data_IF_519420036172
#
_entry.id   IF_519420036172
#
_cell.length_a   1.000
_cell.length_b   1.000
_cell.length_c   1.000
_cell.angle_alpha   90.00
_cell.angle_beta   90.00
_cell.angle_gamma   90.00
#
_symmetry.space_group_name_H-M   'P 1'
#
loop_
_entity.id
_entity.type
_entity.pdbx_description
1 polymer ?
#
# COMPACT_ATOMS: atom_id res chain seq x y z
N UNK A 1 -31.61 4.12 -10.52
CA UNK A 1 -30.85 3.05 -10.49
C UNK A 1 -30.61 2.42 -11.76
N UNK A 2 -31.80 2.37 -12.58
CA UNK A 2 -31.04 1.92 -13.84
C UNK A 2 -29.78 2.81 -14.82
N UNK A 3 -29.71 3.38 -14.61
CA UNK A 3 -28.54 4.28 -15.37
C UNK A 3 -27.13 3.64 -14.98
N UNK A 4 -26.54 3.38 -13.50
CA UNK A 4 -25.78 2.67 -13.45
C UNK A 4 -25.42 1.52 -13.45
N UNK A 5 -26.67 0.43 -13.48
CA UNK A 5 -26.50 -0.79 -14.20
C UNK A 5 -26.30 -1.03 -15.57
N UNK A 6 -26.73 0.04 -16.00
CA UNK A 6 -26.32 -0.27 -17.25
C UNK A 6 -25.17 0.16 -18.30
N UNK A 7 -24.38 1.23 -17.03
CA UNK A 7 -22.99 1.48 -17.53
C UNK A 7 -22.15 0.08 -16.70
N UNK A 8 -22.41 -0.60 -16.16
CA UNK A 8 -21.72 -1.31 -15.31
C UNK A 8 -21.70 -2.55 -16.47
N UNK A 9 -22.89 -2.82 -17.23
CA UNK A 9 -23.12 -4.22 -18.08
C UNK A 9 -22.18 -3.87 -18.95
N UNK A 10 -21.76 -2.75 -19.83
CA UNK A 10 -20.94 -2.19 -20.91
C UNK A 10 -19.42 -2.73 -21.15
N UNK A 11 -19.00 -2.24 -19.51
CA UNK A 11 -17.50 -2.03 -19.29
C UNK A 11 -16.76 -4.04 -18.36
N UNK A 12 -18.11 -4.71 -17.99
CA UNK A 12 -17.61 -5.54 -17.27
C UNK A 12 -17.43 -6.77 -18.57
N UNK A 13 -17.51 -6.83 -19.37
CA UNK A 13 -17.56 -8.36 -20.92
C UNK A 13 -16.12 -7.94 -21.26
N UNK A 14 -15.54 -6.48 -21.77
CA UNK A 14 -14.65 -6.36 -21.85
C UNK A 14 -13.56 -6.38 -21.14
N UNK A 15 -13.65 -6.04 -19.67
CA UNK A 15 -12.82 -6.01 -17.72
C UNK A 15 -13.02 -7.75 -18.28
N UNK A 16 -13.32 -8.32 -18.51
CA UNK A 16 -13.11 -10.15 -18.19
C UNK A 16 -12.84 -10.64 -19.12
N UNK A 17 -13.14 -10.34 -20.58
CA UNK A 17 -12.06 -10.21 -21.72
C UNK A 17 -10.51 -10.32 -21.29
N UNK A 18 -10.01 -8.88 -21.29
CA UNK A 18 -8.89 -8.58 -21.11
C UNK A 18 -8.24 -9.93 -20.13
N UNK A 19 -8.89 -9.54 -18.37
CA UNK A 19 -8.57 -10.10 -17.40
C UNK A 19 -8.38 -11.60 -17.98
N UNK A 20 -9.11 -12.08 -18.61
CA UNK A 20 -8.70 -13.70 -18.57
C UNK A 20 -7.47 -13.88 -19.55
N UNK A 21 -7.39 -13.40 -20.81
CA UNK A 21 -6.72 -13.54 -22.08
C UNK A 21 -4.91 -13.16 -21.22
N UNK A 22 -4.64 -11.73 -20.28
CA UNK A 22 -3.78 -11.12 -19.95
C UNK A 22 -3.31 -12.05 -18.81
N UNK A 23 -4.08 -13.24 -17.91
CA UNK A 23 -3.86 -13.67 -16.99
C UNK A 23 -3.49 -15.05 -17.77
N UNK A 24 -4.12 -15.54 -18.62
CA UNK A 24 -3.65 -17.20 -19.54
C UNK A 24 -2.40 -16.76 -20.25
N UNK A 25 -1.76 -15.55 -20.96
CA UNK A 25 -0.76 -14.86 -21.81
C UNK A 25 0.50 -15.22 -20.20
N UNK A 26 0.25 -14.53 -19.53
CA UNK A 26 1.26 -14.34 -17.77
C UNK A 26 2.00 -15.87 -17.64
N UNK A 27 0.27 -16.80 -17.40
CA UNK A 27 0.83 -18.33 -17.55
C UNK A 27 1.80 -18.76 -18.02
N UNK A 28 1.41 -18.73 -19.71
CA UNK A 28 2.19 -19.04 -20.40
C UNK A 28 3.50 -18.70 -20.70
N UNK A 29 3.28 -17.48 -21.10
CA UNK A 29 5.05 -16.73 -21.57
C UNK A 29 5.26 -15.41 -20.72
N UNK A 30 5.08 -15.25 -19.48
CA UNK A 30 5.06 -14.76 -18.00
C UNK A 30 5.26 -12.91 -18.96
N UNK A 31 4.57 -12.80 -19.79
CA UNK A 31 4.73 -11.38 -20.80
C UNK A 31 3.06 -11.34 -21.18
N UNK A 32 3.09 -9.77 -21.12
CA UNK A 32 1.62 -9.64 -21.16
C UNK A 32 1.82 -8.55 -22.92
N UNK A 33 1.17 -8.76 -23.49
CA UNK A 33 1.37 -8.41 -24.62
C UNK A 33 0.54 -7.05 -24.64
N UNK A 34 1.31 -5.89 -25.44
CA UNK A 34 1.23 -4.37 -25.32
C UNK A 34 -0.51 -3.96 -25.90
N UNK A 35 -0.85 -5.04 -26.77
CA UNK A 35 -2.00 -4.98 -28.01
C UNK A 35 -3.37 -5.07 -26.99
N UNK A 36 -3.32 -5.60 -25.96
CA UNK A 36 -4.29 -5.97 -25.00
C UNK A 36 -4.79 -4.49 -24.43
N UNK A 37 -3.46 -4.10 -24.29
CA UNK A 37 -3.83 -2.80 -22.80
C UNK A 37 -4.17 -1.68 -23.89
N UNK A 38 -3.90 -1.77 -25.17
CA UNK A 38 -3.93 -0.32 -26.15
C UNK A 38 -5.92 -1.20 -26.22
N UNK A 39 -6.31 -2.01 -26.34
CA UNK A 39 -7.51 -2.11 -27.02
C UNK A 39 -8.47 -2.08 -25.65
N UNK A 40 -8.14 -2.42 -24.72
CA UNK A 40 -8.80 -1.31 -23.34
C UNK A 40 -8.74 -0.10 -22.95
N UNK A 41 -7.59 0.27 -23.37
CA UNK A 41 -7.63 1.86 -23.00
C UNK A 41 -8.38 2.73 -24.18
N UNK A 42 -8.41 2.28 -25.81
CA UNK A 42 -8.88 2.91 -26.21
C UNK A 42 -10.94 2.27 -26.22
N UNK A 43 -10.92 1.17 -25.79
CA UNK A 43 -12.42 1.28 -25.72
C UNK A 43 -12.81 1.72 -24.32
N UNK A 44 -12.05 2.13 -23.46
CA UNK A 44 -12.23 3.10 -22.36
C UNK A 44 -12.60 4.75 -22.78
N UNK A 45 -11.48 4.92 -23.78
CA UNK A 45 -11.39 6.41 -24.17
C UNK A 45 -12.89 6.64 -25.01
N UNK A 46 -12.75 5.57 -25.73
CA UNK A 46 -14.37 5.59 -27.23
C UNK A 46 -15.63 5.40 -26.05
N UNK A 47 -15.91 4.93 -25.43
CA UNK A 47 -17.15 5.07 -24.54
C UNK A 47 -16.89 5.99 -23.53
N UNK A 48 -16.35 6.68 -23.14
CA UNK A 48 -16.12 8.30 -22.24
C UNK A 48 -16.30 9.10 -23.12
N UNK A 49 -15.61 9.35 -24.18
CA UNK A 49 -15.78 10.19 -25.19
C UNK A 49 -17.01 10.48 -25.76
N UNK A 50 -17.87 9.33 -26.16
CA UNK A 50 -19.36 9.08 -27.30
C UNK A 50 -19.88 9.22 -26.01
N UNK A 51 -20.63 9.37 -24.87
CA UNK A 51 -21.03 9.58 -23.63
C UNK A 51 -20.81 11.37 -23.29
N UNK A 52 -19.93 11.78 -23.78
CA UNK A 52 -19.57 13.48 -23.68
C UNK A 52 -20.21 14.02 -24.83
N UNK A 53 -20.21 13.17 -25.95
CA UNK A 53 -20.72 14.25 -27.14
C UNK A 53 -21.91 13.68 -26.99
N UNK A 54 -22.67 13.24 -26.68
CA UNK A 54 -24.24 12.83 -26.52
C UNK A 54 -25.03 13.23 -25.27
N UNK A 55 -24.73 14.69 -25.44
CA UNK A 55 -25.32 15.05 -24.16
C UNK A 55 -26.84 15.06 -23.93
N UNK A 56 -27.29 14.62 -24.98
CA UNK A 56 -29.10 14.37 -25.49
C UNK A 56 -29.22 12.65 -25.14
N UNK A 57 -28.43 11.90 -24.48
CA UNK A 57 -28.32 10.52 -24.16
C UNK A 57 -29.51 10.47 -22.80
N UNK A 58 -30.36 10.90 -22.61
CA UNK A 58 -31.24 10.98 -20.90
C UNK A 58 -30.61 10.44 -20.09
N UNK A 59 -30.96 10.12 -19.11
CA UNK A 59 -30.89 9.99 -17.69
C UNK A 59 -29.27 9.44 -17.54
N UNK A 60 -28.44 8.60 -18.64
CA UNK A 60 -27.31 8.18 -18.42
C UNK A 60 -26.25 8.73 -19.04
N UNK A 61 -26.51 9.90 -20.42
CA UNK A 61 -25.51 11.04 -20.38
C UNK A 61 -25.38 11.92 -19.36
N UNK A 62 -25.82 12.20 -18.43
CA UNK A 62 -25.92 13.25 -17.52
C UNK A 62 -24.42 13.05 -16.48
N UNK A 63 -24.83 11.34 -15.83
CA UNK A 63 -23.60 11.26 -14.86
C UNK A 63 -22.60 10.74 -15.51
N UNK A 64 -22.23 10.65 -16.66
CA UNK A 64 -20.89 10.39 -17.24
C UNK A 64 -20.56 11.53 -17.50
N UNK A 65 -21.24 12.64 -18.09
CA UNK A 65 -20.47 13.62 -18.41
C UNK A 65 -19.73 14.55 -17.29
N UNK A 66 -20.64 14.51 -16.21
CA UNK A 66 -19.69 14.95 -14.73
C UNK A 66 -18.72 14.21 -13.86
N UNK A 67 -18.36 13.36 -14.95
CA UNK A 67 -17.26 12.29 -14.25
C UNK A 67 -16.27 12.41 -15.04
N UNK A 68 -16.29 12.71 -16.30
CA UNK A 68 -14.92 12.79 -17.36
C UNK A 68 -13.87 13.29 -16.81
N UNK A 69 -13.87 14.45 -16.72
CA UNK A 69 -12.93 15.13 -15.72
C UNK A 69 -12.52 14.79 -14.92
N UNK A 70 -12.79 13.70 -13.84
CA UNK A 70 -12.32 12.94 -12.65
C UNK A 70 -12.11 11.65 -13.37
N UNK A 71 -12.56 11.39 -14.06
CA UNK A 71 -12.13 9.94 -14.96
C UNK A 71 -10.92 10.18 -15.76
N UNK A 72 -10.09 11.42 -16.24
CA UNK A 72 -8.99 12.00 -16.95
C UNK A 72 -8.00 12.18 -15.58
N UNK A 73 -8.27 12.83 -14.20
CA UNK A 73 -7.54 13.41 -13.03
C UNK A 73 -7.04 11.64 -12.60
N UNK A 74 -8.00 10.72 -12.23
CA UNK A 74 -7.98 9.65 -11.43
C UNK A 74 -6.81 8.58 -12.64
N UNK A 75 -7.17 8.30 -14.36
CA UNK A 75 -6.25 8.60 -14.76
C UNK A 75 -5.05 8.56 -14.96
N UNK A 76 -4.75 10.19 -14.71
CA UNK A 76 -3.91 10.66 -15.30
C UNK A 76 -2.34 10.30 -13.76
N UNK A 77 -3.39 10.20 -12.26
CA UNK A 77 -2.71 10.05 -11.36
C UNK A 77 -2.72 8.31 -10.95
N UNK A 78 -3.13 7.47 -12.10
CA UNK A 78 -2.79 6.18 -11.68
C UNK A 78 -1.93 5.60 -12.45
N UNK A 79 -1.77 6.78 -13.74
CA UNK A 79 -0.27 6.24 -14.37
C UNK A 79 1.02 6.76 -13.47
N UNK A 80 1.34 7.92 -12.38
CA UNK A 80 1.94 8.35 -11.77
C UNK A 80 2.11 7.10 -10.81
N UNK A 81 1.31 6.54 -10.18
CA UNK A 81 1.60 5.74 -8.92
C UNK A 81 2.11 4.43 -10.09
N UNK A 82 1.34 3.54 -10.71
CA UNK A 82 1.94 3.15 -11.84
C UNK A 82 3.35 3.14 -12.36
N UNK A 83 3.87 4.21 -12.70
CA UNK A 83 5.43 4.75 -13.37
C UNK A 83 6.20 4.83 -12.25
N UNK A 84 5.49 4.97 -10.96
CA UNK A 84 6.59 5.20 -9.45
C UNK A 84 6.63 3.40 -8.67
N UNK A 85 5.55 2.91 -9.20
CA UNK A 85 5.60 1.28 -8.58
C UNK A 85 6.61 0.72 -9.39
N UNK A 86 6.43 0.29 -10.85
CA UNK A 86 7.39 0.24 -11.73
C UNK A 86 9.41 1.02 -11.59
N UNK A 87 9.26 1.97 -11.31
CA UNK A 87 11.02 2.58 -10.79
C UNK A 87 11.15 2.09 -9.65
N UNK A 88 10.23 2.04 -8.73
CA UNK A 88 11.20 1.62 -7.79
C UNK A 88 11.22 -0.66 -7.24
N UNK A 89 11.26 -1.04 -8.72
CA UNK A 89 10.65 -2.09 -8.77
C UNK A 89 10.18 -3.09 -8.25
N UNK A 90 9.04 -2.37 -7.50
CA UNK A 90 7.94 -2.82 -7.05
C UNK A 90 6.85 -3.83 -7.79
N UNK A 91 7.12 -3.81 -9.39
CA UNK A 91 6.09 -4.04 -9.87
C UNK A 91 6.85 -4.09 -11.35
N UNK A 92 6.56 -5.68 -12.22
CA UNK A 92 6.94 -5.35 -13.86
C UNK A 92 6.02 -4.42 -14.75
N UNK A 93 6.84 -4.27 -15.70
CA UNK A 93 6.36 -3.54 -16.96
C UNK A 93 5.07 -3.50 -17.11
N UNK A 94 4.68 -5.11 -17.10
CA UNK A 94 3.25 -5.58 -17.77
C UNK A 94 1.96 -4.79 -17.05
N UNK A 95 2.62 -5.19 -15.41
CA UNK A 95 1.67 -5.37 -14.15
C UNK A 95 1.27 -3.60 -14.22
N UNK A 96 2.34 -2.74 -14.46
CA UNK A 96 1.85 -1.73 -14.22
C UNK A 96 1.06 -1.26 -15.35
N UNK A 97 1.42 -1.32 -16.58
CA UNK A 97 0.60 -0.61 -17.72
C UNK A 97 -0.68 -1.62 -17.52
N UNK A 98 -1.05 -2.86 -17.01
CA UNK A 98 -1.91 -3.39 -17.12
C UNK A 98 -3.10 -3.00 -15.88
N UNK A 99 -2.54 -2.22 -14.54
CA UNK A 99 -3.39 -1.53 -13.72
C UNK A 99 -3.67 -0.25 -14.17
N UNK A 100 -3.11 0.85 -15.09
CA UNK A 100 -3.16 2.11 -15.59
C UNK A 100 -4.64 1.41 -16.80
N UNK A 101 -4.57 0.37 -17.83
CA UNK A 101 -5.43 -0.65 -17.86
C UNK A 101 -6.77 -0.54 -17.17
N UNK A 102 -6.66 -1.38 -16.43
CA UNK A 102 -8.09 -1.11 -15.65
C UNK A 102 -8.72 -0.01 -14.82
N UNK A 103 -7.48 0.85 -13.95
CA UNK A 103 -8.42 2.10 -13.84
C UNK A 103 -8.91 3.02 -14.98
N UNK A 104 -8.45 3.11 -16.09
CA UNK A 104 -9.17 3.36 -17.10
C UNK A 104 -10.52 2.69 -17.07
N UNK A 105 -10.80 1.37 -17.62
CA UNK A 105 -11.69 0.58 -17.43
C UNK A 105 -12.51 0.26 -16.81
N UNK A 106 -12.28 1.20 -15.27
CA UNK A 106 -13.48 1.14 -13.94
C UNK A 106 -14.04 2.11 -13.77
N UNK A 107 -15.17 1.77 -14.24
CA UNK A 107 -16.32 2.80 -14.17
C UNK A 107 -16.00 3.53 -12.92
N UNK A 108 -16.45 5.42 -12.89
CA UNK A 108 -16.19 6.02 -11.81
C UNK A 108 -16.71 5.47 -10.60
N UNK A 109 -18.24 5.60 -11.07
CA UNK A 109 -19.32 4.93 -10.59
C UNK A 109 -19.00 4.00 -9.75
N UNK A 110 -18.39 3.29 -9.46
CA UNK A 110 -17.93 1.85 -9.16
C UNK A 110 -17.47 2.31 -7.67
N UNK A 111 -16.03 3.26 -7.56
CA UNK A 111 -15.22 3.78 -6.85
C UNK A 111 -16.13 4.50 -5.88
N UNK A 112 -17.51 5.22 -6.15
CA UNK A 112 -18.27 5.70 -5.85
C UNK A 112 -18.74 5.52 -4.01
N UNK A 113 -18.41 4.38 -3.89
CA UNK A 113 -18.82 3.17 -2.29
C UNK A 113 -17.86 3.57 -2.07
N UNK A 114 -16.92 3.97 -1.85
CA UNK A 114 -15.57 3.92 -0.85
C UNK A 114 -15.25 5.08 -0.43
N UNK A 115 -14.74 5.14 0.91
CA UNK A 115 -14.14 6.96 1.35
C UNK A 115 -13.19 7.98 0.62
N UNK A 116 -12.56 7.38 -0.15
CA UNK A 116 -11.17 8.14 -0.33
C UNK A 116 -11.59 9.52 -1.93
N UNK A 117 -11.46 10.24 -1.33
CA UNK A 117 -11.94 11.61 -2.18
C UNK A 117 -11.65 10.93 -3.81
N UNK A 118 -12.75 11.35 -5.01
CA UNK A 118 -13.02 11.53 -5.96
C UNK A 118 -12.24 11.19 -7.20
N UNK A 119 -10.83 12.09 -6.48
CA UNK A 119 -9.50 12.41 -7.33
C UNK A 119 -8.58 11.55 -7.33
N UNK A 120 -8.39 10.19 -6.79
CA UNK A 120 -8.17 8.90 -7.05
C UNK A 120 -8.68 7.65 -6.42
N UNK A 121 -9.68 7.52 -6.93
CA UNK A 121 -10.61 6.39 -7.23
C UNK A 121 -10.19 4.73 -7.18
N UNK A 122 -8.53 4.74 -7.99
CA UNK A 122 -8.06 3.46 -8.49
C UNK A 122 -7.33 3.11 -7.23
N UNK A 123 -7.09 4.07 -6.04
CA UNK A 123 -6.20 3.68 -5.16
C UNK A 123 -6.93 2.47 -4.33
N UNK A 124 -8.65 2.31 -4.38
CA UNK A 124 -9.86 1.23 -4.18
C UNK A 124 -9.01 0.06 -4.81
N UNK A 125 -9.25 0.06 -6.33
CA UNK A 125 -8.22 -0.90 -7.04
C UNK A 125 -7.47 -1.67 -6.55
N UNK A 126 -5.94 -0.83 -6.27
CA UNK A 126 -5.10 -0.68 -6.02
C UNK A 126 -4.65 -1.65 -4.42
N UNK A 127 -5.68 -1.11 -3.48
CA UNK A 127 -5.90 -1.91 -2.61
C UNK A 127 -6.48 -3.25 -2.22
N UNK A 128 -7.64 -3.32 -3.59
CA UNK A 128 -8.29 -4.47 -4.11
C UNK A 128 -6.96 -5.94 -4.56
N UNK A 129 -5.75 -5.14 -4.89
CA UNK A 129 -5.24 -6.17 -5.52
C UNK A 129 -3.86 -6.77 -4.62
N UNK A 130 -3.62 -5.39 -4.13
CA UNK A 130 -2.66 -5.99 -3.04
C UNK A 130 -2.80 -6.71 -2.06
N UNK A 131 -4.35 -6.16 -1.01
CA UNK A 131 -4.58 -6.92 0.21
C UNK A 131 -4.41 -7.96 0.19
N UNK A 132 -5.51 -9.17 -0.82
CA UNK A 132 -5.45 -10.76 -1.22
C UNK A 132 -4.17 -11.14 -1.20
N UNK A 133 -3.43 -10.39 -2.71
CA UNK A 133 -1.99 -11.12 -2.93
C UNK A 133 -1.20 -11.16 -1.49
N UNK A 134 -0.81 -9.78 -0.73
CA UNK A 134 -0.01 -9.69 0.55
C UNK A 134 -0.86 -11.24 1.73
N UNK A 135 -2.08 -11.18 1.91
CA UNK A 135 -2.72 -12.38 2.63
C UNK A 135 -2.00 -12.91 2.20
N UNK A 136 -2.19 -13.54 1.08
CA UNK A 136 -1.97 -14.92 0.35
C UNK A 136 -0.47 -15.10 0.57
N UNK A 137 0.46 -14.24 -0.13
CA UNK A 137 2.35 -14.33 0.51
C UNK A 137 2.55 -14.71 2.28
N UNK A 138 1.52 -13.94 3.10
CA UNK A 138 2.00 -14.03 4.25
C UNK A 138 1.72 -15.24 4.49
N UNK A 139 0.20 -15.74 4.09
CA UNK A 139 -0.13 -17.10 4.66
C UNK A 139 0.73 -18.51 4.07
N UNK A 140 1.08 -18.11 2.74
CA UNK A 140 1.84 -18.83 2.52
C UNK A 140 3.41 -19.14 2.94
N UNK A 141 3.67 -18.01 3.35
CA UNK A 141 5.20 -18.07 3.99
C UNK A 141 5.04 -18.17 5.89
N UNK A 142 3.80 -18.11 6.56
CA UNK A 142 3.74 -18.48 7.41
C UNK A 142 2.91 -19.74 7.53
N UNK A 143 2.63 -20.90 6.83
CA UNK A 143 2.40 -22.48 6.34
C UNK A 143 3.77 -23.25 6.39
N UNK A 144 4.49 -22.39 5.53
CA UNK A 144 6.25 -23.14 5.21
C UNK A 144 6.63 -22.61 6.51
N UNK A 145 7.20 -21.65 7.63
CA UNK A 145 7.09 -21.48 8.60
C UNK A 145 7.32 -22.19 9.29
N UNK A 146 6.01 -22.65 9.72
CA UNK A 146 5.21 -23.88 10.51
C UNK A 146 6.10 -24.80 10.49
N UNK A 147 5.69 -24.94 8.71
CA UNK A 147 5.77 -26.70 8.51
C UNK A 147 7.72 -26.87 8.86
N UNK A 148 8.14 -25.83 8.79
CA UNK A 148 10.11 -26.12 8.85
C UNK A 148 10.30 -25.70 10.49
N UNK A 149 9.31 -25.36 11.09
CA UNK A 149 9.68 -24.87 12.36
C UNK A 149 10.21 -26.13 13.49
N UNK A 150 11.15 -26.48 13.56
CA UNK A 150 11.38 -27.86 14.35
C UNK A 150 12.02 -26.36 15.89
N UNK A 151 10.95 -26.84 16.39
CA UNK A 151 11.06 -26.21 18.30
C UNK A 151 12.23 -26.16 18.65
N UNK A 152 13.22 -27.55 18.69
CA UNK A 152 14.47 -27.61 19.53
C UNK A 152 15.33 -27.21 18.72
N UNK A 153 15.51 -27.18 16.94
CA UNK A 153 16.63 -26.64 16.27
C UNK A 153 16.25 -24.91 16.40
N UNK A 154 15.37 -24.35 17.07
CA UNK A 154 14.77 -22.64 16.96
C UNK A 154 15.29 -22.70 18.32
N UNK A 155 14.93 -23.15 19.39
CA UNK A 155 15.80 -22.65 20.73
C UNK A 155 17.05 -22.91 20.65
N UNK A 156 17.58 -23.64 20.22
CA UNK A 156 19.17 -24.22 20.33
C UNK A 156 20.02 -22.77 19.39
N UNK A 157 19.15 -22.44 18.41
CA UNK A 157 19.77 -21.49 17.37
C UNK A 157 19.46 -20.08 17.90
N UNK A 158 18.48 -19.71 18.33
CA UNK A 158 17.49 -18.67 19.33
C UNK A 158 18.77 -18.30 20.22
N UNK A 159 18.90 -18.90 21.33
CA UNK A 159 20.11 -19.27 22.36
C UNK A 159 21.29 -19.07 22.02
N UNK A 160 21.77 -19.23 20.60
CA UNK A 160 23.44 -18.91 19.89
C UNK A 160 23.41 -17.65 19.44
N UNK A 161 22.13 -17.44 18.79
CA UNK A 161 21.91 -15.62 18.16
C UNK A 161 22.09 -15.10 19.35
N UNK A 162 21.11 -15.51 20.47
CA UNK A 162 21.11 -14.19 21.55
C UNK A 162 22.71 -13.76 22.10
N UNK A 163 22.75 -15.29 22.25
CA UNK A 163 25.00 -14.82 23.13
C UNK A 163 25.49 -14.29 21.88
N UNK A 164 25.46 -14.63 20.48
CA UNK A 164 25.99 -13.72 19.18
C UNK A 164 25.67 -11.97 19.60
N UNK A 165 24.62 -11.85 19.73
CA UNK A 165 23.49 -10.74 19.73
C UNK A 165 24.57 -10.22 21.24
N UNK A 166 24.52 -10.81 22.14
CA UNK A 166 25.14 -10.36 23.40
C UNK A 166 26.06 -9.62 23.19
N UNK A 167 27.06 -10.29 23.09
CA UNK A 167 28.82 -10.16 22.31
C UNK A 167 28.85 -8.84 21.41
N UNK A 168 27.87 -8.71 20.45
CA UNK A 168 27.78 -7.33 19.87
C UNK A 168 27.15 -6.64 19.79
N UNK A 169 26.44 -6.44 20.81
CA UNK A 169 25.39 -5.34 20.88
C UNK A 169 25.97 -4.46 21.48
N UNK A 170 25.80 -3.33 20.11
CA UNK A 170 26.27 -1.60 20.72
C UNK A 170 25.04 -0.85 21.17
N UNK A 171 25.12 -1.17 22.68
CA UNK A 171 23.82 -0.62 23.20
C UNK A 171 23.36 0.91 22.75
N UNK A 172 24.92 1.61 22.36
CA UNK A 172 24.82 2.81 21.64
C UNK A 172 24.18 3.05 20.26
N UNK A 173 24.37 1.81 19.25
CA UNK A 173 23.92 2.32 18.56
C UNK A 173 22.33 1.35 18.00
N UNK A 174 21.76 0.77 19.26
CA UNK A 174 20.66 0.45 19.20
C UNK A 174 19.63 1.27 19.73
N UNK A 175 20.09 2.11 21.10
CA UNK A 175 19.80 3.30 21.16
C UNK A 175 19.59 4.17 20.74
N UNK A 176 20.62 4.69 19.66
CA UNK A 176 20.13 5.52 18.02
C UNK A 176 18.82 5.35 17.90
N UNK A 177 18.87 3.83 17.11
CA UNK A 177 17.88 3.51 16.41
C UNK A 177 16.43 2.87 17.27
N UNK A 178 16.86 3.47 18.27
CA UNK A 178 15.42 3.31 19.38
C UNK A 178 14.94 4.61 18.94
N UNK A 179 15.62 5.38 19.62
CA UNK A 179 15.59 6.81 19.88
C UNK A 179 14.80 7.49 18.41
N UNK A 180 15.33 7.20 17.20
CA UNK A 180 14.86 7.48 15.98
C UNK A 180 13.94 6.71 15.24
N UNK A 181 12.86 6.08 15.59
CA UNK A 181 12.16 4.99 15.90
C UNK A 181 10.86 5.84 16.39
N UNK A 182 11.25 6.63 17.84
CA UNK A 182 10.03 6.95 19.06
C UNK A 182 10.09 8.56 18.26
N UNK A 183 11.00 9.30 17.52
CA UNK A 183 11.24 10.23 17.17
C UNK A 183 10.85 10.09 16.04
N UNK A 184 10.58 9.58 15.04
CA UNK A 184 9.23 9.35 14.18
C UNK A 184 8.18 9.35 14.13
N UNK A 185 8.20 7.99 15.22
CA UNK A 185 6.49 8.12 15.50
C UNK A 185 5.83 9.67 16.15
N UNK A 186 6.74 10.27 16.87
CA UNK A 186 6.36 11.40 17.26
C UNK A 186 6.09 12.42 16.35
N UNK A 187 6.71 12.59 15.25
CA UNK A 187 6.64 13.52 14.07
C UNK A 187 5.24 12.96 13.60
N UNK A 188 5.10 11.40 12.91
CA UNK A 188 3.86 11.04 12.45
C UNK A 188 2.20 11.84 12.92
N UNK A 189 2.36 11.04 14.51
CA UNK A 189 1.64 12.21 15.54
C UNK A 189 1.51 13.38 15.02
N UNK A 190 2.60 14.24 14.87
CA UNK A 190 2.15 15.82 15.21
C UNK A 190 1.71 15.96 13.41
N UNK A 191 2.12 15.39 12.73
CA UNK A 191 2.07 15.84 11.41
C UNK A 191 0.38 15.21 11.04
N UNK A 192 -0.35 13.86 11.96
CA UNK A 192 -1.37 13.48 11.26
C UNK A 192 -2.45 14.68 12.16
N UNK A 193 -1.85 15.67 13.72
CA UNK A 193 -2.59 16.52 13.69
C UNK A 193 -2.85 17.64 13.00
N UNK A 194 -1.83 18.05 12.57
CA UNK A 194 -1.84 19.16 10.97
C UNK A 194 -2.56 19.12 9.90
N UNK A 195 -2.68 17.55 9.77
CA UNK A 195 -3.11 16.91 8.47
C UNK A 195 -4.78 17.31 8.74
N UNK A 196 -5.47 16.62 10.42
CA UNK A 196 -6.79 16.77 10.25
C UNK A 196 -7.43 18.20 10.78
N UNK A 197 -6.63 19.09 10.66
CA UNK A 197 -6.76 20.34 10.93
C UNK A 197 -6.77 21.13 9.57
N UNK A 198 -6.37 20.60 8.46
CA UNK A 198 -5.99 21.22 7.58
C UNK A 198 -7.47 20.69 6.19
N UNK A 199 -7.36 19.02 6.47
CA UNK A 199 -8.56 18.56 5.40
C UNK A 199 -9.97 18.39 6.55
N UNK A 200 -9.84 19.05 7.32
CA UNK A 200 -11.33 18.53 8.08
C UNK A 200 -11.90 17.66 7.64
N UNK A 201 -10.53 16.39 7.98
CA UNK A 201 -11.76 15.01 7.35
C UNK A 201 -10.87 14.27 8.04
N UNK A 202 -12.22 13.02 8.60
CA UNK A 202 -12.58 12.33 9.54
C UNK A 202 -11.31 11.24 9.11
N UNK A 203 -10.68 11.23 8.01
CA UNK A 203 -9.79 9.90 7.08
C UNK A 203 -8.71 9.91 8.05
N UNK A 204 -8.73 9.37 9.63
CA UNK A 204 -8.04 9.47 10.77
C UNK A 204 -6.89 8.38 10.04
N UNK A 205 -5.69 8.80 9.93
CA UNK A 205 -4.66 8.15 9.83
C UNK A 205 -4.47 7.52 10.64
N UNK A 206 -4.80 6.10 10.97
CA UNK A 206 -4.36 5.25 12.22
C UNK A 206 -3.03 4.94 12.56
N UNK A 207 -2.65 5.12 14.05
CA UNK A 207 -1.07 4.78 14.37
C UNK A 207 -0.72 3.76 13.96
N UNK A 208 -1.55 2.83 13.45
CA UNK A 208 -1.68 1.39 12.79
C UNK A 208 -0.11 1.64 11.70
N UNK A 209 -0.97 2.93 10.86
CA UNK A 209 0.04 2.96 9.22
C UNK A 209 1.21 3.29 9.53
N UNK A 210 1.55 4.59 10.16
CA UNK A 210 3.34 4.58 10.59
C UNK A 210 3.47 3.69 11.20
N UNK A 211 3.51 2.52 12.20
CA UNK A 211 4.00 1.30 12.46
C UNK A 211 3.95 0.34 11.31
N UNK A 212 2.74 -0.31 10.47
CA UNK A 212 3.30 -0.64 8.80
C UNK A 212 3.85 -0.18 8.39
N UNK A 213 4.13 1.47 7.87
CA UNK A 213 5.42 1.93 6.99
C UNK A 213 6.91 1.64 7.69
N UNK A 214 6.89 1.66 8.90
CA UNK A 214 8.15 1.77 9.70
C UNK A 214 8.60 0.55 9.95
N UNK A 215 7.64 -0.80 10.02
CA UNK A 215 8.20 -2.34 9.79
C UNK A 215 8.56 -2.63 8.32
N UNK A 216 8.09 -1.60 7.47
CA UNK A 216 8.74 -2.18 5.67
C UNK A 216 10.31 -1.72 5.43
N UNK A 217 9.77 -0.32 5.73
CA UNK A 217 11.58 0.86 5.60
C UNK A 217 12.17 0.61 7.08
N UNK A 218 12.44 -0.61 7.77
CA UNK A 218 12.73 -0.43 9.18
C UNK A 218 14.17 -0.85 8.72
N UNK A 219 14.73 -1.74 7.77
CA UNK A 219 16.13 -1.41 7.48
C UNK A 219 17.00 -0.14 6.70
N UNK A 220 15.75 0.61 6.00
CA UNK A 220 16.58 1.60 5.36
C UNK A 220 16.48 2.94 6.66
N UNK A 221 15.14 3.44 7.72
CA UNK A 221 15.18 4.10 8.13
C UNK A 221 16.21 3.94 9.68
N UNK A 222 16.72 2.41 10.36
CA UNK A 222 17.91 1.94 10.65
C UNK A 222 18.64 2.70 10.70
N UNK A 223 19.12 2.73 9.11
CA UNK A 223 20.84 3.12 8.56
C UNK A 223 20.49 4.38 8.84
N UNK A 224 19.61 5.16 8.20
CA UNK A 224 19.75 6.66 8.26
C UNK A 224 19.88 6.98 9.82
N UNK A 225 18.99 6.54 10.82
CA UNK A 225 19.02 6.74 12.41
C UNK A 225 20.94 6.30 12.87
N UNK A 226 21.14 5.13 12.52
CA UNK A 226 22.37 4.64 12.87
C UNK A 226 24.08 5.99 12.26
N UNK A 227 23.20 6.43 11.03
CA UNK A 227 24.57 7.61 10.42
C UNK A 227 24.27 8.92 10.45
N UNK A 228 23.18 9.32 10.94
CA UNK A 228 22.63 10.70 10.99
C UNK A 228 22.50 11.36 11.96
N UNK A 229 23.61 12.13 13.02
CA UNK A 229 23.42 12.51 14.18
C UNK A 229 22.76 13.42 13.96
N UNK A 230 23.04 14.56 12.82
CA UNK A 230 22.04 15.94 12.43
C UNK A 230 20.65 15.49 12.59
N UNK A 231 20.26 14.10 12.48
CA UNK A 231 18.67 13.72 12.49
C UNK A 231 18.47 13.34 13.35
N UNK A 232 18.89 13.32 14.44
CA UNK A 232 18.83 13.14 15.88
C UNK A 232 18.43 14.32 16.83
N UNK A 233 19.39 15.55 16.13
CA UNK A 233 19.55 16.80 17.07
C UNK A 233 18.08 17.57 16.34
N UNK A 234 17.85 17.46 14.82
CA UNK A 234 16.46 17.75 14.70
C UNK A 234 15.15 17.61 14.91
N UNK A 235 14.93 16.17 15.37
CA UNK A 235 13.95 15.57 16.12
C UNK A 235 13.92 15.59 17.31
N UNK A 236 14.95 15.81 18.16
CA UNK A 236 15.31 15.99 19.15
C UNK A 236 14.52 18.01 19.60
N UNK A 237 14.83 18.65 18.88
CA UNK A 237 14.06 20.19 18.60
C UNK A 237 12.73 19.72 18.12
N UNK A 238 12.05 18.57 17.42
CA UNK A 238 10.71 18.54 17.54
C UNK A 238 10.14 18.12 18.60
N UNK A 239 11.08 17.18 19.28
CA UNK A 239 10.38 16.91 20.28
C UNK A 239 10.58 17.72 21.63
N UNK A 240 11.34 19.02 21.57
CA UNK A 240 11.25 20.28 22.56
C UNK A 240 9.72 20.84 22.33
N UNK A 241 9.60 21.15 20.69
CA UNK A 241 8.57 21.84 20.47
C UNK A 241 7.32 20.82 20.43
N UNK A 242 7.37 19.57 20.87
CA UNK A 242 6.24 18.85 21.18
C UNK A 242 5.77 18.85 22.66
N UNK A 243 6.52 18.85 23.48
CA UNK A 243 6.51 19.05 24.74
C UNK A 243 5.82 20.57 25.12
N UNK A 244 6.36 21.82 24.64
CA UNK A 244 5.93 22.80 24.49
C UNK A 244 4.08 23.16 24.21
N UNK A 245 4.17 22.32 23.00
CA UNK A 245 2.75 22.41 22.38
C UNK A 245 1.74 21.12 23.79
N UNK A 246 2.13 20.19 24.17
CA UNK A 246 2.05 19.58 25.26
C UNK A 246 2.14 19.88 26.43
N UNK A 247 2.34 21.06 26.91
CA UNK A 247 1.97 21.85 28.16
C UNK A 247 0.72 22.59 28.19
N UNK A 248 -0.41 22.85 27.10
CA UNK A 248 -1.52 23.00 26.68
C UNK A 248 -2.82 21.88 27.25
N UNK A 249 -2.18 20.21 27.35
CA UNK A 249 -3.08 19.67 27.74
C UNK A 249 -2.35 19.22 28.78
N UNK A 250 -3.62 18.27 29.45
CA UNK A 250 -3.46 17.39 30.44
C UNK A 250 -2.14 16.52 30.87
N UNK A 251 -1.28 16.82 32.17
CA UNK A 251 -0.23 15.68 32.37
C UNK A 251 -0.65 14.20 31.91
N UNK A 252 -1.97 13.94 32.16
CA UNK A 252 -2.23 12.26 32.22
C UNK A 252 -1.78 11.80 30.56
N UNK A 253 -2.91 13.07 29.54
CA UNK A 253 -2.96 12.72 28.25
C UNK A 253 -1.62 12.32 27.56
N UNK A 254 -0.79 13.51 27.97
CA UNK A 254 0.63 13.28 27.68
C UNK A 254 1.31 12.11 28.00
N UNK A 255 1.29 11.66 29.61
CA UNK A 255 1.92 10.32 29.71
C UNK A 255 1.72 9.25 29.16
N UNK A 256 0.24 9.13 28.82
CA UNK A 256 -0.68 8.06 27.92
C UNK A 256 -0.24 8.22 26.72
N UNK A 257 -0.06 9.23 26.33
CA UNK A 257 0.70 9.23 24.46
C UNK A 257 1.85 8.90 24.63
N UNK A 258 3.16 9.66 25.58
CA UNK A 258 4.25 8.95 25.29
C UNK A 258 4.75 7.31 26.10
N UNK A 259 3.65 7.00 26.70
CA UNK A 259 3.92 5.46 26.55
C UNK A 259 3.17 4.54 25.53
N UNK A 260 2.26 5.02 24.66
CA UNK A 260 1.63 4.87 23.53
C UNK A 260 2.79 4.60 22.42
N UNK A 261 3.63 5.51 21.91
CA UNK A 261 4.67 6.01 21.02
C UNK A 261 5.89 5.38 21.40
N UNK A 262 6.26 4.62 23.03
CA UNK A 262 7.45 3.78 23.49
C UNK A 262 6.63 2.56 23.30
N UNK A 263 5.59 2.08 23.43
CA UNK A 263 5.23 1.10 23.78
C UNK A 263 5.18 0.10 21.94
N UNK A 264 4.78 1.28 20.72
CA UNK A 264 5.26 1.46 19.51
C UNK A 264 6.21 0.93 18.64
N UNK A 265 7.28 1.53 19.77
CA UNK A 265 8.48 1.98 19.13
C UNK A 265 9.41 0.14 19.91
N UNK A 266 9.03 -0.31 21.08
CA UNK A 266 9.29 -1.03 21.50
C UNK A 266 8.37 -3.03 20.52
N UNK A 267 7.91 -2.67 19.86
CA UNK A 267 7.16 -3.46 19.55
C UNK A 267 7.52 -3.49 17.81
N UNK A 268 7.70 -2.46 17.27
CA UNK A 268 8.46 -2.34 16.04
C UNK A 268 10.67 -3.16 16.05
N UNK A 269 11.12 -2.62 17.29
CA UNK A 269 12.00 -3.17 17.83
C UNK A 269 12.30 -4.90 17.82
N UNK A 270 11.17 -5.63 18.23
CA UNK A 270 10.96 -6.78 18.88
C UNK A 270 10.47 -7.59 17.01
N UNK A 271 9.60 -6.89 16.82
CA UNK A 271 8.79 -7.83 15.43
C UNK A 271 9.90 -7.78 14.57
N UNK A 272 10.74 -6.67 14.06
CA UNK A 272 11.22 -6.41 12.79
C UNK A 272 12.12 -7.71 12.40
N UNK A 273 12.87 -8.10 13.77
CA UNK A 273 13.68 -9.28 13.65
C UNK A 273 13.26 -10.02 12.92
N UNK A 274 11.58 -10.60 13.84
CA UNK A 274 11.43 -11.71 13.36
C UNK A 274 10.53 -11.48 11.88
N UNK A 275 9.86 -10.56 11.51
CA UNK A 275 9.14 -10.20 9.98
C UNK A 275 10.01 -10.51 8.85
N UNK A 276 11.65 -9.52 9.75
CA UNK A 276 13.00 -9.91 8.35
C UNK A 276 13.09 -11.38 8.02
N UNK A 277 13.05 -11.91 9.19
CA UNK A 277 13.53 -13.43 8.90
C UNK A 277 12.54 -14.17 8.38
N UNK A 278 11.50 -13.52 8.38
CA UNK A 278 10.47 -14.22 7.59
C UNK A 278 10.12 -14.25 6.01
N UNK A 279 10.38 -12.74 5.71
CA UNK A 279 10.61 -12.09 4.50
C UNK A 279 12.19 -12.74 4.07
N UNK A 280 12.73 -12.64 4.52
CA UNK A 280 14.24 -13.49 3.76
C UNK A 280 14.11 -14.78 3.48
N UNK A 281 13.42 -15.76 4.47
CA UNK A 281 13.28 -17.16 4.05
C UNK A 281 11.61 -17.41 3.05
N UNK A 282 11.15 -16.35 2.89
CA UNK A 282 10.36 -16.28 1.46
C UNK A 282 10.93 -16.14 0.27
N UNK A 283 12.18 -14.97 0.46
CA UNK A 283 13.19 -14.41 -0.71
C UNK A 283 13.36 -15.67 -1.20
N UNK A 284 14.65 -15.86 -0.71
CA UNK A 284 15.14 -17.63 -0.87
C UNK A 284 14.09 -18.81 -1.49
N UNK A 285 12.58 -18.33 -1.64
CA UNK A 285 11.61 -19.47 -1.89
C UNK A 285 11.36 -19.25 -3.33
N UNK A 286 10.88 -17.39 -3.67
CA UNK A 286 10.45 -16.80 -4.46
C UNK A 286 11.60 -16.96 -5.46
N UNK A 287 12.74 -16.84 -5.67
CA UNK A 287 13.82 -17.03 -6.76
C UNK A 287 13.12 -17.82 -7.38
N UNK A 288 12.24 -19.02 -7.32
CA UNK A 288 12.16 -20.12 -8.13
C UNK A 288 10.68 -20.22 -8.63
N UNK A 289 9.68 -19.37 -7.95
CA UNK A 289 8.26 -19.41 -8.68
C UNK A 289 7.63 -17.86 -8.79
N UNK A 290 7.42 -17.75 -10.23
CA UNK A 290 6.75 -15.83 -10.23
C UNK A 290 5.01 -16.54 -10.03
N UNK A 291 4.59 -16.26 -9.08
CA UNK A 291 3.28 -16.07 -8.89
C UNK A 291 2.60 -15.45 -10.15
N UNK A 292 1.83 -15.44 -11.03
CA UNK A 292 1.08 -14.91 -11.99
C UNK A 292 0.15 -13.79 -11.21
N UNK A 293 1.14 -12.40 -11.56
CA UNK A 293 0.40 -11.35 -11.16
C UNK A 293 -1.25 -10.64 -11.42
N UNK A 294 -1.27 -10.94 -12.94
CA UNK A 294 -2.22 -10.79 -13.49
C UNK A 294 -3.53 -11.42 -12.94
N UNK A 295 -3.42 -12.31 -12.52
CA UNK A 295 -4.98 -13.08 -11.62
C UNK A 295 -4.82 -12.50 -10.85
N UNK A 296 -3.78 -11.94 -9.51
CA UNK A 296 -4.41 -11.01 -8.50
C UNK A 296 -5.02 -9.88 -8.95
N UNK A 297 -4.68 -9.25 -10.33
CA UNK A 297 -5.05 -7.90 -10.65
C UNK A 297 -6.69 -8.13 -10.87
N UNK A 298 -6.74 -9.30 -12.20
CA UNK A 298 -8.06 -9.61 -12.26
C UNK A 298 -9.25 -10.03 -10.97
N UNK A 299 -8.71 -10.51 -10.25
CA UNK A 299 -9.39 -10.81 -8.57
C UNK A 299 -9.58 -9.56 -7.97
N UNK A 300 -8.75 -8.28 -8.01
CA UNK A 300 -8.72 -6.93 -7.77
C UNK A 300 -9.77 -5.81 -8.37
N UNK A 301 -9.97 -6.60 -9.96
CA UNK A 301 -10.68 -5.56 -10.24
C UNK A 301 -12.02 -6.29 -10.02
N UNK A 302 -12.60 -7.30 -9.96
CA UNK A 302 -13.76 -8.06 -9.51
C UNK A 302 -14.06 -7.95 -8.25
N UNK A 303 -13.09 -7.59 -7.02
CA UNK A 303 -13.92 -7.18 -5.76
C UNK A 303 -14.42 -5.73 -5.91
N UNK A 304 -13.05 -4.73 -6.44
CA UNK A 304 -13.59 -3.84 -6.75
C UNK A 304 -14.80 -3.52 -7.21
N UNK A 305 -15.44 -4.36 -8.71
CA UNK A 305 -16.48 -4.14 -8.78
C UNK A 305 -17.66 -4.17 -8.16
N UNK A 306 -17.58 -5.13 -7.43
CA UNK A 306 -18.79 -5.93 -6.69
C UNK A 306 -18.98 -5.36 -5.26
N UNK A 307 -18.12 -4.09 -4.64
CA UNK A 307 -17.69 -3.68 -3.53
C UNK A 307 -18.88 -2.68 -3.57
#
# INVERSE_FOLDING_TARGET
>A
MGSKIAYSIIFLPIILFIGVITSYEDFKESKIKNKWILVGLIYSFMVYLLFWILPKGGLLGSYLLCNFDKWCVNLLVSMVVAYLLWHFKMWGTGDAKLFICYAALIPMGQYSRVYFNYYFASFLLLSAIFIPASVFLITESFVYFVRRFNFKNFMERSLEFVQKWRIKFNFAEAGKVFFGFFLFFLFSKMLRGWLCNIFNSRILVDQSIPMLISLILFKQLSKIFEKNIKFIIFAFIIFIVYIMFGRAYSWQQFTLEIRSLLGNTMSVMVLFPIFSKIVELHAERTVKKTVPFAVWMLLGVLITWFS
#
